data_IF_730292407406
#
_entry.id   IF_730292407406
#
_cell.length_a   1.000
_cell.length_b   1.000
_cell.length_c   1.000
_cell.angle_alpha   90.00
_cell.angle_beta   90.00
_cell.angle_gamma   90.00
#
_symmetry.space_group_name_H-M   'P 1'
#
loop_
_entity.id
_entity.type
_entity.pdbx_description
1 polymer ?
#
# COMPACT_ATOMS: atom_id res chain seq x y z
N UNK A 1 28.38 8.62 -29.88
CA UNK A 1 28.34 8.02 -28.35
C UNK A 1 26.98 7.93 -28.18
N UNK A 2 26.59 6.46 -28.51
CA UNK A 2 24.75 5.89 -28.83
C UNK A 2 24.54 5.92 -27.62
N UNK A 3 23.32 6.68 -27.20
CA UNK A 3 22.31 6.34 -26.20
C UNK A 3 21.68 4.67 -26.38
N UNK A 4 22.34 4.20 -25.31
CA UNK A 4 22.03 2.60 -25.35
C UNK A 4 21.02 2.77 -24.78
N UNK A 5 19.69 2.42 -25.24
CA UNK A 5 18.08 2.77 -24.54
C UNK A 5 18.36 1.90 -23.32
N UNK A 6 18.22 2.17 -22.28
CA UNK A 6 17.98 1.06 -21.36
C UNK A 6 17.05 1.20 -20.93
N UNK A 7 15.90 -0.06 -20.93
CA UNK A 7 14.45 0.28 -21.12
C UNK A 7 14.22 0.54 -19.12
N UNK A 8 14.78 1.04 -18.60
CA UNK A 8 14.49 1.56 -17.60
C UNK A 8 13.92 2.94 -17.61
N UNK A 9 12.89 3.37 -16.85
CA UNK A 9 12.16 4.18 -15.66
C UNK A 9 13.09 4.82 -15.32
N UNK A 10 13.58 6.27 -15.96
CA UNK A 10 14.65 6.89 -15.02
C UNK A 10 13.67 7.49 -14.00
N UNK A 11 14.55 7.72 -12.64
CA UNK A 11 14.38 8.32 -11.68
C UNK A 11 13.96 9.79 -11.56
N UNK A 12 12.67 10.25 -11.67
CA UNK A 12 12.37 11.60 -11.10
C UNK A 12 13.10 12.09 -9.76
N UNK A 13 13.10 13.37 -10.04
CA UNK A 13 14.09 14.44 -9.82
C UNK A 13 14.01 14.14 -8.34
N UNK A 14 12.75 13.90 -7.53
CA UNK A 14 12.71 13.84 -5.93
C UNK A 14 13.01 12.54 -5.50
N UNK A 15 12.82 11.53 -6.52
CA UNK A 15 12.76 10.21 -5.88
C UNK A 15 14.55 10.08 -5.83
N UNK A 16 15.25 11.00 -7.02
CA UNK A 16 16.66 10.73 -7.36
C UNK A 16 17.19 11.34 -5.84
N UNK A 17 16.65 12.82 -4.90
CA UNK A 17 17.10 13.44 -4.41
C UNK A 17 16.88 12.31 -3.16
N UNK A 18 15.96 11.91 -2.82
CA UNK A 18 15.58 10.92 -2.02
C UNK A 18 16.58 9.64 -1.74
N UNK A 19 17.00 9.14 -2.75
CA UNK A 19 18.13 7.89 -3.21
C UNK A 19 19.45 8.54 -3.01
N UNK A 20 19.64 9.83 -2.81
CA UNK A 20 21.25 10.45 -2.67
C UNK A 20 21.27 10.76 -1.18
N UNK A 21 19.83 11.31 -0.68
CA UNK A 21 19.47 11.62 0.87
C UNK A 21 20.25 10.05 1.69
N UNK A 22 19.22 8.87 0.98
CA UNK A 22 19.57 7.37 1.61
C UNK A 22 21.23 6.88 1.62
N UNK A 23 21.48 7.54 0.75
CA UNK A 23 22.70 6.68 0.60
C UNK A 23 24.00 7.87 1.44
N UNK A 24 23.72 9.13 1.17
CA UNK A 24 24.66 10.03 2.75
C UNK A 24 24.62 9.28 4.03
N UNK A 25 23.42 9.11 4.27
CA UNK A 25 22.89 8.27 5.42
C UNK A 25 24.08 6.78 5.92
N UNK A 26 23.59 5.79 5.10
CA UNK A 26 24.61 4.98 4.82
C UNK A 26 26.47 5.11 4.92
N UNK A 27 26.54 6.30 4.20
CA UNK A 27 27.86 6.52 4.09
C UNK A 27 28.67 7.11 5.44
N UNK A 28 27.58 7.85 6.21
CA UNK A 28 27.35 8.77 7.47
C UNK A 28 27.55 7.53 8.44
N UNK A 29 27.47 6.20 8.11
CA UNK A 29 27.60 4.70 9.29
C UNK A 29 26.39 4.38 9.78
N UNK A 30 25.00 5.00 9.47
CA UNK A 30 23.90 4.95 10.01
C UNK A 30 22.99 3.66 8.75
N UNK A 31 23.23 2.49 9.55
CA UNK A 31 22.91 1.39 8.61
C UNK A 31 21.09 1.06 8.68
N UNK A 32 20.25 1.32 9.23
CA UNK A 32 18.75 1.35 9.41
C UNK A 32 18.16 2.65 9.14
N UNK A 33 17.15 2.70 7.81
CA UNK A 33 16.85 4.34 7.32
C UNK A 33 15.62 3.65 7.20
N UNK A 34 14.63 4.26 7.18
CA UNK A 34 13.06 4.56 7.28
C UNK A 34 12.80 5.81 5.94
N UNK A 35 12.49 5.52 5.02
CA UNK A 35 11.91 6.58 3.43
C UNK A 35 10.30 6.88 3.55
N UNK A 36 10.03 8.10 3.89
CA UNK A 36 8.26 8.29 3.61
C UNK A 36 8.29 9.31 2.62
N UNK A 37 7.14 8.19 1.63
CA UNK A 37 7.15 9.19 0.62
C UNK A 37 5.50 8.90 0.63
N UNK A 38 4.65 9.91 0.01
CA UNK A 38 3.48 9.81 -0.10
C UNK A 38 3.14 8.29 -1.50
N UNK A 39 2.01 8.08 -1.08
CA UNK A 39 0.98 7.08 -1.89
C UNK A 39 1.56 7.59 -3.12
N UNK A 40 1.24 6.73 -4.30
CA UNK A 40 1.65 7.47 -6.16
C UNK A 40 2.75 8.15 -6.31
N UNK A 41 3.94 8.37 -5.57
CA UNK A 41 5.56 9.05 -5.99
C UNK A 41 5.87 8.13 -6.47
N UNK A 42 5.88 6.23 -6.28
CA UNK A 42 6.31 5.78 -7.13
C UNK A 42 7.05 4.88 -6.25
N UNK A 43 6.80 4.61 -4.87
CA UNK A 43 7.77 4.15 -3.73
C UNK A 43 8.69 2.34 -4.56
N UNK A 44 7.80 2.03 -5.11
CA UNK A 44 8.52 0.53 -5.66
C UNK A 44 9.74 1.04 -6.87
N UNK A 45 9.27 1.72 -7.65
CA UNK A 45 10.39 2.24 -8.39
C UNK A 45 11.48 2.89 -7.83
N UNK A 46 11.56 3.75 -6.70
CA UNK A 46 12.66 4.06 -6.31
C UNK A 46 13.31 3.00 -5.44
N UNK A 47 12.44 1.91 -4.88
CA UNK A 47 13.06 0.87 -4.08
C UNK A 47 14.41 -0.04 -4.92
N UNK A 48 13.18 -0.43 -6.06
CA UNK A 48 13.96 -1.09 -7.40
C UNK A 48 15.24 -0.47 -7.54
N UNK A 49 15.25 1.06 -8.08
CA UNK A 49 16.53 1.45 -8.51
C UNK A 49 17.51 1.56 -7.36
N UNK A 50 17.29 1.63 -6.07
CA UNK A 50 18.15 1.47 -4.85
C UNK A 50 18.69 0.35 -4.55
N UNK A 51 17.61 -0.76 -5.49
CA UNK A 51 18.51 -2.72 -4.93
C UNK A 51 19.83 -2.31 -6.18
N UNK A 52 19.17 -2.11 -7.74
CA UNK A 52 19.66 -2.38 -8.47
C UNK A 52 21.41 -1.70 -8.14
N UNK A 53 21.12 -0.44 -7.88
CA UNK A 53 22.81 0.01 -7.65
C UNK A 53 22.94 -0.59 -6.81
N UNK A 54 22.68 -0.65 -5.49
CA UNK A 54 23.34 -1.93 -4.36
C UNK A 54 23.64 -2.59 -4.70
N UNK A 55 23.26 -3.75 -5.99
CA UNK A 55 24.11 -4.64 -6.15
C UNK A 55 24.92 -4.85 -7.46
N UNK A 56 25.28 -3.54 -7.79
CA UNK A 56 26.32 -3.10 -8.73
C UNK A 56 27.59 -2.70 -7.96
N UNK A 57 26.89 -2.21 -6.84
CA UNK A 57 28.34 -2.15 -6.24
C UNK A 57 28.78 -2.87 -4.98
N UNK A 58 28.39 -3.86 -5.26
CA UNK A 58 28.47 -5.44 -3.87
C UNK A 58 28.11 -6.62 -4.50
N UNK A 59 28.72 -7.57 -4.22
CA UNK A 59 28.30 -8.99 -4.52
C UNK A 59 27.55 -9.46 -3.53
N UNK A 60 27.04 -8.69 -2.80
CA UNK A 60 25.75 -8.96 -1.49
C UNK A 60 24.52 -9.15 -1.95
N UNK A 61 23.51 -10.61 -1.37
CA UNK A 61 22.21 -10.42 -1.87
C UNK A 61 21.47 -9.33 -0.94
N UNK A 62 20.23 -9.13 -1.06
CA UNK A 62 19.27 -8.42 -1.22
C UNK A 62 17.80 -9.13 -1.12
N UNK A 63 17.13 -8.97 0.17
CA UNK A 63 15.93 -9.45 0.22
C UNK A 63 15.06 -8.11 0.10
N UNK A 64 14.03 -8.34 -0.13
CA UNK A 64 13.00 -7.30 0.10
C UNK A 64 11.77 -8.17 0.66
N UNK A 65 11.09 -7.54 1.83
CA UNK A 65 10.41 -8.29 2.80
C UNK A 65 8.52 -7.43 2.69
N UNK A 66 7.29 -8.26 2.25
CA UNK A 66 6.33 -7.49 1.70
C UNK A 66 5.45 -7.43 2.84
N UNK A 67 4.57 -6.88 3.72
CA UNK A 67 3.51 -7.47 4.53
C UNK A 67 2.52 -8.48 3.86
N UNK A 68 1.95 -8.39 2.90
CA UNK A 68 1.21 -8.90 1.72
C UNK A 68 1.58 -9.72 0.58
N UNK A 69 1.25 -11.10 0.52
CA UNK A 69 1.79 -11.69 -0.85
C UNK A 69 0.74 -11.21 -2.00
N UNK A 70 -0.10 -10.25 -2.09
CA UNK A 70 -0.24 -9.57 -3.84
C UNK A 70 1.06 -8.62 -3.67
N UNK A 71 1.29 -8.15 -2.40
CA UNK A 71 2.39 -7.02 -2.76
C UNK A 71 3.93 -7.44 -3.51
N UNK A 72 4.13 -8.97 -2.98
CA UNK A 72 5.31 -9.46 -3.42
C UNK A 72 5.50 -9.85 -4.76
N UNK A 73 4.33 -9.92 -5.75
CA UNK A 73 4.29 -10.51 -7.23
C UNK A 73 4.25 -9.07 -7.51
N UNK A 74 3.65 -7.74 -7.36
CA UNK A 74 3.95 -6.47 -7.48
C UNK A 74 5.42 -5.85 -7.63
N UNK A 75 5.87 -6.54 -6.36
CA UNK A 75 7.56 -6.07 -6.12
C UNK A 75 8.53 -6.98 -7.32
N UNK A 76 7.92 -7.98 -7.39
CA UNK A 76 9.02 -8.95 -8.44
C UNK A 76 8.41 -8.71 -9.92
N UNK A 77 7.52 -7.67 -10.29
CA UNK A 77 7.19 -8.00 -11.36
C UNK A 77 8.37 -6.12 -11.67
N UNK A 78 7.92 -5.08 -10.72
CA UNK A 78 8.71 -4.22 -11.06
C UNK A 78 10.27 -4.29 -10.61
N UNK A 79 10.86 -5.16 -10.15
CA UNK A 79 12.06 -5.72 -9.45
C UNK A 79 12.73 -5.88 -10.96
N UNK A 80 11.70 -7.34 -11.99
CA UNK A 80 12.08 -7.98 -12.91
C UNK A 80 12.22 -6.51 -14.50
N UNK A 81 11.52 -5.87 -14.19
CA UNK A 81 11.71 -4.38 -15.30
C UNK A 81 12.71 -3.33 -14.74
N UNK A 82 13.63 -3.96 -13.98
CA UNK A 82 14.86 -2.93 -13.74
C UNK A 82 16.05 -4.34 -13.69
N UNK A 83 15.85 -4.92 -14.43
CA UNK A 83 16.62 -6.85 -15.01
C UNK A 83 17.35 -7.42 -13.84
N UNK A 84 16.86 -7.45 -12.90
CA UNK A 84 16.60 -8.20 -11.77
C UNK A 84 15.70 -9.35 -11.39
N UNK A 85 15.60 -10.02 -12.18
CA UNK A 85 14.97 -11.29 -12.33
C UNK A 85 15.11 -12.24 -11.93
N UNK A 86 14.36 -13.28 -11.28
CA UNK A 86 14.33 -15.00 -10.34
C UNK A 86 16.02 -15.33 -11.04
N UNK A 87 16.60 -15.21 -12.31
CA UNK A 87 17.58 -15.60 -12.58
C UNK A 87 18.66 -14.95 -12.30
N UNK A 88 18.79 -13.97 -11.62
CA UNK A 88 19.84 -12.97 -10.59
C UNK A 88 20.28 -13.80 -9.66
N UNK A 89 19.53 -14.68 -8.99
CA UNK A 89 19.51 -15.20 -7.10
C UNK A 89 20.12 -14.13 -6.71
N UNK A 90 20.45 -13.12 -6.56
CA UNK A 90 20.92 -12.33 -5.78
C UNK A 90 19.79 -11.38 -4.99
N UNK A 91 18.43 -11.28 -6.19
CA UNK A 91 17.41 -10.40 -5.40
C UNK A 91 16.48 -11.68 -4.51
N UNK A 92 15.62 -11.73 -3.77
CA UNK A 92 14.67 -12.46 -3.06
C UNK A 92 13.95 -11.64 -2.49
N UNK A 93 12.74 -11.96 -3.01
CA UNK A 93 11.27 -11.18 -2.73
C UNK A 93 10.40 -12.03 -2.14
N UNK A 94 10.19 -11.71 -0.96
CA UNK A 94 9.27 -12.78 -0.02
C UNK A 94 8.61 -11.81 0.92
N UNK A 95 7.32 -12.79 1.65
CA UNK A 95 5.81 -12.43 2.47
C UNK A 95 6.96 -11.91 4.09
N UNK A 96 6.82 -11.81 4.87
CA UNK A 96 7.17 -11.72 6.08
C UNK A 96 6.78 -13.24 6.78
N UNK A 97 5.42 -13.47 6.89
CA UNK A 97 4.72 -14.80 7.09
C UNK A 97 5.48 -15.93 6.03
N UNK A 98 6.23 -15.67 4.93
CA UNK A 98 7.07 -17.19 4.48
C UNK A 98 8.36 -17.23 4.98
N UNK A 99 9.00 -16.14 5.15
CA UNK A 99 10.61 -15.93 6.06
C UNK A 99 11.02 -16.44 6.96
N UNK A 100 9.31 -16.10 8.14
CA UNK A 100 9.19 -16.24 9.34
C UNK A 100 9.39 -18.57 9.47
N UNK A 101 8.46 -18.84 8.41
CA UNK A 101 8.88 -20.10 8.54
C UNK A 101 9.91 -20.65 7.99
N UNK A 102 10.69 -20.16 7.02
CA UNK A 102 11.80 -20.99 6.03
C UNK A 102 13.06 -19.98 7.15
N UNK A 103 12.87 -19.60 7.76
CA UNK A 103 13.47 -18.84 8.49
C UNK A 103 15.48 -19.56 8.68
N UNK A 104 15.56 -20.99 8.70
CA UNK A 104 16.30 -22.14 8.42
C UNK A 104 17.06 -22.58 7.38
N UNK A 105 16.46 -22.09 6.81
CA UNK A 105 16.65 -22.47 4.90
C UNK A 105 17.30 -21.55 4.32
N UNK A 106 17.37 -19.99 5.29
CA UNK A 106 18.39 -19.10 4.25
C UNK A 106 19.72 -19.67 4.99
N UNK A 107 20.16 -19.94 3.98
CA UNK A 107 21.82 -19.67 3.93
C UNK A 107 22.49 -18.65 4.12
N UNK A 108 22.35 -18.26 3.24
CA UNK A 108 23.10 -16.79 3.22
C UNK A 108 22.31 -15.58 3.39
N UNK A 109 23.46 -14.72 4.43
CA UNK A 109 23.40 -13.67 4.91
C UNK A 109 23.08 -12.04 3.82
N UNK A 110 21.96 -11.68 3.62
CA UNK A 110 21.72 -10.37 2.91
C UNK A 110 22.59 -9.67 3.37
N UNK A 111 23.01 -8.71 2.09
CA UNK A 111 23.46 -6.85 2.52
C UNK A 111 22.87 -5.99 2.73
N UNK A 112 21.71 -5.71 2.15
CA UNK A 112 20.24 -5.48 2.33
C UNK A 112 19.14 -5.63 2.57
N UNK A 113 18.40 -5.51 3.46
CA UNK A 113 16.98 -5.78 3.52
C UNK A 113 16.17 -4.43 3.55
N UNK A 114 15.24 -4.52 2.41
CA UNK A 114 13.82 -3.66 2.16
C UNK A 114 12.66 -4.24 2.72
N UNK A 115 12.09 -3.42 3.84
CA UNK A 115 10.67 -3.70 3.58
C UNK A 115 10.12 -2.58 3.25
N UNK A 116 9.24 -3.00 2.57
CA UNK A 116 7.92 -2.52 1.91
C UNK A 116 6.80 -2.31 2.95
N UNK A 117 5.94 -0.99 2.94
CA UNK A 117 5.34 -0.74 3.93
C UNK A 117 5.72 -0.79 5.05
N UNK A 118 6.33 -0.27 6.03
CA UNK A 118 7.48 -0.45 7.20
C UNK A 118 6.60 -0.17 8.09
N UNK A 119 6.06 0.51 8.18
CA UNK A 119 4.71 1.01 9.34
C UNK A 119 4.03 -0.60 9.59
N UNK A 120 3.71 -1.39 8.69
CA UNK A 120 3.94 -2.87 9.32
C UNK A 120 4.93 -3.89 10.56
N UNK A 121 6.33 -2.61 10.21
CA UNK A 121 7.11 -3.75 10.77
C UNK A 121 7.76 -3.74 12.03
N UNK A 122 6.66 -3.08 13.18
CA UNK A 122 6.70 -2.92 14.18
C UNK A 122 6.49 -4.39 15.19
N UNK A 123 5.93 -5.65 14.46
CA UNK A 123 5.95 -6.95 14.94
C UNK A 123 7.51 -7.45 15.26
N UNK A 124 7.30 -8.09 16.26
CA UNK A 124 8.57 -9.01 16.49
C UNK A 124 8.99 -9.95 15.87
N UNK A 125 8.37 -10.10 14.75
CA UNK A 125 9.30 -11.14 13.70
C UNK A 125 10.37 -10.16 13.22
N UNK A 126 10.28 -9.06 12.62
CA UNK A 126 10.80 -7.99 12.06
C UNK A 126 12.37 -7.33 13.26
N UNK A 127 12.04 -7.40 14.79
CA UNK A 127 13.06 -7.46 15.72
C UNK A 127 13.91 -8.40 15.34
N UNK A 128 13.38 -9.42 15.76
CA UNK A 128 14.31 -10.74 15.69
C UNK A 128 14.98 -10.48 13.81
N UNK A 129 14.78 -10.07 13.11
CA UNK A 129 15.19 -9.83 10.98
C UNK A 129 16.31 -9.21 11.89
N UNK A 130 16.25 -7.63 12.31
CA UNK A 130 17.27 -6.97 12.72
C UNK A 130 18.24 -7.39 13.77
N UNK A 131 17.86 -8.24 14.61
CA UNK A 131 18.85 -8.73 15.16
C UNK A 131 19.67 -9.75 14.55
N UNK A 132 19.24 -10.88 14.16
CA UNK A 132 19.90 -11.75 13.05
C UNK A 132 21.31 -11.22 12.54
N UNK A 133 20.59 -10.09 11.67
CA UNK A 133 21.61 -9.55 10.41
C UNK A 133 21.55 -8.25 10.76
N UNK A 134 23.00 -8.19 11.85
CA UNK A 134 23.09 -6.76 12.39
C UNK A 134 23.82 -6.02 11.31
N UNK A 135 24.25 -6.46 10.56
CA UNK A 135 25.71 -5.76 9.37
C UNK A 135 25.02 -5.51 8.31
N UNK A 136 23.85 -6.12 7.82
CA UNK A 136 22.75 -6.03 7.23
C UNK A 136 22.27 -4.16 6.87
N UNK A 137 22.72 -3.44 5.79
CA UNK A 137 21.86 -2.23 5.61
C UNK A 137 20.22 -2.74 5.80
N UNK A 138 19.44 -1.85 6.28
CA UNK A 138 18.18 -1.81 6.28
C UNK A 138 17.29 -0.59 5.78
N UNK A 139 16.65 -0.80 4.94
CA UNK A 139 16.14 -0.01 4.14
C UNK A 139 14.13 0.13 4.52
N UNK A 140 13.55 0.83 5.07
CA UNK A 140 12.16 0.82 5.55
C UNK A 140 11.32 1.82 4.36
N UNK A 141 10.68 1.22 3.22
CA UNK A 141 9.40 2.42 2.50
C UNK A 141 8.34 2.42 2.99
N UNK A 142 7.69 3.97 3.39
CA UNK A 142 5.97 3.81 3.64
C UNK A 142 5.42 5.07 3.15
N UNK A 143 4.59 4.88 3.10
CA UNK A 143 3.58 6.34 2.94
C UNK A 143 3.45 7.09 4.43
N UNK A 144 3.75 6.21 5.63
CA UNK A 144 2.52 7.10 6.87
C UNK A 144 3.91 6.03 7.52
N UNK A 145 4.56 6.54 8.07
CA UNK A 145 5.74 6.22 8.92
C UNK A 145 5.30 6.36 10.38
N UNK A 146 4.10 6.94 11.10
CA UNK A 146 3.55 6.38 11.98
C UNK A 146 2.27 5.05 12.50
N UNK A 147 1.83 4.51 13.01
CA UNK A 147 0.63 3.41 12.93
C UNK A 147 -0.08 4.20 14.16
N UNK A 148 -1.80 4.02 14.04
CA UNK A 148 -2.74 5.06 14.60
C UNK A 148 -2.37 4.76 16.29
N UNK A 149 -2.04 3.50 17.08
CA UNK A 149 -1.50 3.48 17.98
C UNK A 149 -0.56 4.23 18.31
N UNK A 150 -0.02 5.24 18.14
CA UNK A 150 1.31 6.17 18.06
C UNK A 150 2.82 5.33 18.21
N UNK A 151 2.61 4.26 18.28
CA UNK A 151 4.09 3.62 17.83
C UNK A 151 4.99 4.14 16.80
N UNK A 152 5.90 5.09 17.12
CA UNK A 152 6.94 5.17 16.27
C UNK A 152 7.87 4.26 15.37
N UNK A 153 8.61 4.44 14.60
CA UNK A 153 9.62 4.17 13.48
C UNK A 153 10.78 3.34 14.54
N UNK A 154 10.80 4.13 15.88
CA UNK A 154 12.51 4.09 16.32
C UNK A 154 12.87 3.14 16.86
N UNK A 155 11.58 1.74 17.30
CA UNK A 155 12.16 0.49 17.41
C UNK A 155 13.28 -0.18 16.67
N UNK A 156 13.18 -0.13 15.10
CA UNK A 156 13.72 -0.49 14.02
C UNK A 156 14.65 0.43 13.33
N UNK A 157 14.35 1.98 12.83
CA UNK A 157 15.09 2.52 11.90
C UNK A 157 15.66 3.29 12.90
N UNK A 158 16.96 3.91 12.66
CA UNK A 158 17.83 4.59 13.42
C UNK A 158 17.59 6.45 12.79
N UNK A 159 17.00 6.31 11.59
CA UNK A 159 16.56 7.66 11.54
C UNK A 159 15.51 7.60 10.25
N UNK A 160 14.96 8.63 10.14
CA UNK A 160 13.49 9.03 8.99
C UNK A 160 14.07 9.96 7.70
N UNK A 161 13.81 9.65 6.36
CA UNK A 161 14.06 10.79 5.49
C UNK A 161 12.74 10.91 4.99
N UNK A 162 12.24 11.99 4.99
CA UNK A 162 10.88 12.64 4.61
C UNK A 162 10.88 13.40 2.86
N UNK A 163 10.38 12.90 2.30
CA UNK A 163 9.74 13.40 1.00
C UNK A 163 9.14 14.62 1.22
N UNK A 164 8.76 15.56 -0.12
CA UNK A 164 7.57 16.24 0.03
C UNK A 164 6.58 16.21 0.47
N UNK A 165 5.24 16.97 0.78
CA UNK A 165 4.57 16.28 1.46
C UNK A 165 3.26 16.59 0.09
N UNK A 166 2.14 15.92 0.26
CA UNK A 166 1.06 15.73 -0.42
C UNK A 166 0.88 17.00 -1.15
N UNK A 167 0.67 18.11 -0.55
CA UNK A 167 0.28 19.37 -0.73
C UNK A 167 1.33 19.72 -1.55
N UNK A 168 2.49 19.68 -1.54
CA UNK A 168 3.82 19.84 -2.22
C UNK A 168 3.99 18.87 -3.79
N UNK A 169 3.37 17.82 -3.64
CA UNK A 169 3.37 17.22 -4.77
C UNK A 169 2.55 17.42 -5.66
N UNK A 170 0.85 18.07 -5.20
CA UNK A 170 -0.14 18.12 -6.02
C UNK A 170 0.83 19.62 -6.81
N UNK A 171 0.90 20.39 -5.53
CA UNK A 171 1.03 21.79 -6.17
C UNK A 171 2.21 21.81 -7.41
N UNK A 172 3.28 20.76 -7.51
CA UNK A 172 4.41 20.18 -8.59
C UNK A 172 3.57 19.32 -9.54
N UNK A 173 2.89 19.16 -9.78
CA UNK A 173 1.66 18.37 -10.61
C UNK A 173 2.17 16.95 -10.70
N UNK A 174 3.36 16.53 -9.80
CA UNK A 174 3.25 14.77 -10.07
C UNK A 174 2.04 14.03 -9.02
N UNK A 175 1.32 14.85 -8.46
CA UNK A 175 -0.12 14.26 -7.75
C UNK A 175 -1.15 14.69 -8.25
N UNK A 176 -2.10 13.87 -8.54
CA UNK A 176 -3.83 15.16 -8.74
C UNK A 176 -4.22 15.59 -8.04
N UNK A 177 -4.67 16.41 -8.18
CA UNK A 177 -5.28 17.42 -7.13
C UNK A 177 -6.86 16.64 -6.37
N UNK A 178 -7.18 16.78 -5.45
CA UNK A 178 -8.49 15.60 -5.05
C UNK A 178 -9.57 16.53 -4.46
N UNK A 179 -11.20 16.67 -4.38
CA UNK A 179 -11.74 17.34 -3.56
C UNK A 179 -12.07 16.88 -2.57
N UNK A 180 -12.46 16.63 -1.14
CA UNK A 180 -12.55 16.11 -0.21
C UNK A 180 -14.00 16.41 0.42
N UNK A 181 -14.92 15.59 -0.25
CA UNK A 181 -16.38 15.72 0.58
C UNK A 181 -17.14 14.93 1.70
N UNK A 182 -17.43 15.84 2.57
CA UNK A 182 -17.64 15.27 4.18
C UNK A 182 -19.07 15.35 3.98
N UNK A 183 -19.77 14.07 4.01
CA UNK A 183 -21.48 13.86 4.33
C UNK A 183 -21.51 13.45 5.36
N UNK A 184 -22.52 14.66 6.28
CA UNK A 184 -22.43 14.43 7.43
C UNK A 184 -23.51 13.34 7.44
N UNK A 185 -24.15 12.86 8.30
CA UNK A 185 -25.24 11.61 8.43
C UNK A 185 -26.74 12.74 8.94
N UNK A 186 -27.56 11.98 8.58
CA UNK A 186 -29.18 12.49 9.33
C UNK A 186 -28.75 12.44 10.78
N UNK A 187 -29.53 13.24 11.54
CA UNK A 187 -29.31 13.31 13.13
C UNK A 187 -29.88 12.01 13.38
N UNK A 188 -30.31 11.17 13.19
CA UNK A 188 -30.59 9.84 13.54
C UNK A 188 -29.50 8.80 13.54
N UNK A 189 -28.85 8.85 12.26
CA UNK A 189 -27.48 8.28 11.70
C UNK A 189 -25.95 8.38 12.45
N UNK A 190 -26.02 10.20 12.53
CA UNK A 190 -25.03 10.64 13.23
C UNK A 190 -25.10 10.29 15.26
N UNK A 191 -26.40 9.80 15.83
CA UNK A 191 -26.12 9.48 16.88
C UNK A 191 -25.43 7.83 16.91
N UNK A 192 -26.13 7.31 15.76
CA UNK A 192 -25.53 5.81 16.06
C UNK A 192 -24.39 5.91 15.56
N UNK A 193 -23.32 6.75 14.85
CA UNK A 193 -22.39 6.72 14.90
C UNK A 193 -21.71 7.27 15.86
N UNK A 194 -21.98 7.82 16.66
CA UNK A 194 -21.53 8.84 17.63
C UNK A 194 -21.59 7.76 18.62
N UNK A 195 -22.18 6.67 18.77
CA UNK A 195 -23.11 5.80 19.91
C UNK A 195 -21.60 4.59 19.72
N UNK A 196 -20.81 4.54 18.41
CA UNK A 196 -19.56 3.65 18.45
C UNK A 196 -18.27 3.86 19.92
N UNK A 197 -18.75 2.88 20.60
CA UNK A 197 -17.54 2.91 21.56
C UNK A 197 -16.64 1.77 21.70
N UNK A 198 -16.43 0.67 20.95
CA UNK A 198 -15.71 -0.44 21.45
C UNK A 198 -14.39 -0.16 20.09
N UNK A 199 -13.61 -0.11 20.30
CA UNK A 199 -11.91 -0.24 19.94
C UNK A 199 -11.32 -1.41 20.15
N UNK A 200 -11.22 -2.06 18.94
CA UNK A 200 -10.09 -2.67 18.71
C UNK A 200 -8.55 -2.41 19.21
N UNK A 201 -7.93 -3.49 19.14
CA UNK A 201 -6.02 -3.72 19.56
C UNK A 201 -5.48 -2.74 18.45
N UNK A 202 -5.83 -2.67 17.58
CA UNK A 202 -5.38 -1.62 16.61
C UNK A 202 -5.79 -0.10 16.37
N UNK A 203 -6.69 0.45 17.81
CA UNK A 203 -7.38 1.71 18.02
C UNK A 203 -8.40 1.96 17.20
N UNK A 204 -8.78 0.90 15.95
CA UNK A 204 -9.97 1.35 15.03
C UNK A 204 -11.22 0.76 15.85
N UNK A 205 -12.74 1.18 15.47
CA UNK A 205 -13.83 1.07 16.09
C UNK A 205 -14.19 -0.49 15.71
N UNK A 206 -14.72 -1.48 16.35
CA UNK A 206 -14.86 -3.04 16.44
C UNK A 206 -15.96 -3.34 14.76
N UNK A 207 -15.56 -4.02 14.11
CA UNK A 207 -15.90 -4.13 12.84
C UNK A 207 -17.58 -5.09 13.21
N UNK A 208 -17.96 -5.64 14.43
CA UNK A 208 -19.13 -5.82 14.50
C UNK A 208 -20.14 -4.27 15.05
N UNK A 209 -19.98 -3.31 15.32
CA UNK A 209 -20.41 -2.85 16.16
C UNK A 209 -20.31 -1.58 15.17
N UNK A 210 -19.46 -1.39 13.98
CA UNK A 210 -19.54 -0.86 12.63
C UNK A 210 -20.52 -1.36 11.72
N UNK A 211 -20.78 -2.99 11.50
CA UNK A 211 -21.33 -3.13 11.00
C UNK A 211 -23.09 -3.04 11.49
N UNK A 212 -23.33 -3.05 12.24
CA UNK A 212 -25.01 -2.79 13.26
C UNK A 212 -25.68 -1.85 12.83
N UNK A 213 -24.22 -0.76 12.34
CA UNK A 213 -24.70 0.63 12.62
C UNK A 213 -24.66 1.19 11.30
N UNK A 214 -23.56 0.97 10.42
CA UNK A 214 -23.62 1.11 9.02
C UNK A 214 -24.12 0.48 8.01
N UNK A 215 -24.29 -0.88 8.45
CA UNK A 215 -24.69 -1.98 7.06
C UNK A 215 -26.06 -1.99 7.51
N UNK A 216 -27.09 -0.36 7.13
CA UNK A 216 -28.51 -0.71 7.22
C UNK A 216 -29.06 0.44 5.18
N UNK A 217 -30.44 -0.06 5.44
CA UNK A 217 -30.78 0.39 4.01
C UNK A 217 -30.64 1.80 3.69
N UNK A 218 -30.63 2.15 4.60
CA UNK A 218 -31.11 3.60 4.71
C UNK A 218 -29.46 4.43 4.49
N UNK A 219 -28.09 3.58 5.33
CA UNK A 219 -27.39 4.34 5.07
C UNK A 219 -26.50 3.90 4.05
N UNK A 220 -27.08 2.58 3.08
CA UNK A 220 -26.44 2.60 1.63
C UNK A 220 -26.86 3.26 1.00
N UNK A 221 -28.31 3.87 0.65
CA UNK A 221 -28.99 4.51 -0.10
C UNK A 221 -28.62 6.17 -0.23
N UNK A 222 -28.23 6.52 1.19
CA UNK A 222 -27.64 7.50 1.54
C UNK A 222 -26.02 8.35 0.73
N UNK A 223 -25.54 6.76 0.63
CA UNK A 223 -23.89 6.82 0.31
C UNK A 223 -24.32 6.74 -1.50
N UNK A 224 -24.88 5.77 -1.81
CA UNK A 224 -25.43 6.00 -3.40
C UNK A 224 -25.42 7.30 -3.69
N UNK A 225 -26.63 7.74 -3.26
CA UNK A 225 -27.49 9.17 -3.42
C UNK A 225 -26.14 10.15 -3.77
N UNK A 226 -25.38 10.34 -2.65
CA UNK A 226 -24.43 10.85 -2.54
C UNK A 226 -22.67 10.51 -3.53
N UNK A 227 -22.88 9.84 -3.86
CA UNK A 227 -21.89 9.22 -4.94
C UNK A 227 -22.94 9.74 -6.14
N UNK A 228 -24.22 9.68 -6.83
CA UNK A 228 -24.92 10.00 -7.81
C UNK A 228 -24.81 11.71 -7.79
N UNK A 229 -24.91 12.46 -6.35
CA UNK A 229 -24.96 13.74 -6.21
C UNK A 229 -23.62 14.31 -6.75
N UNK A 230 -22.29 13.85 -6.51
CA UNK A 230 -20.99 14.26 -6.21
C UNK A 230 -20.12 13.53 -7.25
N UNK A 231 -19.99 12.70 -7.90
CA UNK A 231 -19.24 11.48 -8.50
C UNK A 231 -20.16 10.77 -9.84
N UNK A 232 -21.09 11.42 -10.33
CA UNK A 232 -22.03 10.76 -11.26
C UNK A 232 -20.94 10.20 -12.12
N UNK A 233 -21.39 8.84 -12.74
CA UNK A 233 -20.36 8.02 -14.11
C UNK A 233 -19.22 7.81 -13.06
N UNK A 234 -18.77 8.49 -12.34
CA UNK A 234 -17.31 8.46 -11.96
C UNK A 234 -16.86 6.36 -11.57
N UNK A 235 -15.62 6.50 -12.30
CA UNK A 235 -14.94 4.96 -12.00
C UNK A 235 -14.66 5.22 -10.20
N UNK A 236 -15.19 3.98 -9.40
CA UNK A 236 -14.86 4.17 -8.00
C UNK A 236 -14.34 3.04 -6.94
N UNK A 237 -13.93 3.55 -6.17
CA UNK A 237 -13.49 2.02 -5.12
C UNK A 237 -14.10 2.66 -3.25
N UNK A 238 -14.89 1.58 -3.16
CA UNK A 238 -15.90 1.82 -1.78
C UNK A 238 -15.42 1.13 -0.53
N UNK A 239 -14.66 1.52 0.52
CA UNK A 239 -14.48 0.35 1.51
C UNK A 239 -15.44 0.38 2.53
N UNK A 240 -15.96 -0.74 2.61
CA UNK A 240 -17.24 -1.37 3.07
C UNK A 240 -16.44 -1.78 4.53
N UNK A 241 -16.80 -1.53 5.71
CA UNK A 241 -16.80 -2.46 6.83
C UNK A 241 -16.83 -3.63 7.21
N UNK A 242 -17.61 -4.27 5.93
CA UNK A 242 -17.20 -5.24 6.14
C UNK A 242 -17.83 -6.32 5.26
N UNK A 243 -17.94 -7.39 5.01
CA UNK A 243 -18.51 -8.91 3.57
C UNK A 243 -19.60 -8.48 3.57
N UNK A 244 -20.30 -8.64 4.80
CA UNK A 244 -22.55 -8.26 4.11
C UNK A 244 -22.45 -6.67 3.84
N UNK A 245 -21.57 -5.84 4.05
CA UNK A 245 -21.83 -4.28 4.20
C UNK A 245 -21.84 -4.33 2.67
N UNK A 246 -20.75 -5.06 2.16
CA UNK A 246 -19.97 -4.85 0.77
C UNK A 246 -20.87 -5.15 -0.31
N UNK A 247 -21.28 -6.35 0.01
CA UNK A 247 -22.43 -7.67 -0.64
C UNK A 247 -23.88 -6.30 -0.80
N UNK A 248 -23.84 -6.03 0.23
CA UNK A 248 -24.84 -4.82 -0.02
C UNK A 248 -25.28 -3.25 -0.50
N UNK A 249 -23.67 -3.25 -0.90
CA UNK A 249 -23.92 -1.91 -1.19
C UNK A 249 -23.53 -2.34 -2.95
N UNK A 250 -22.78 -3.18 -3.34
CA UNK A 250 -23.02 -3.66 -4.64
C UNK A 250 -24.21 -3.84 -5.05
N UNK A 251 -25.26 -5.11 -4.32
CA UNK A 251 -26.39 -4.99 -4.79
C UNK A 251 -27.48 -4.10 -4.91
N UNK A 252 -27.02 -2.59 -4.23
CA UNK A 252 -28.00 -1.85 -4.15
C UNK A 252 -27.77 -0.92 -5.01
N UNK A 253 -26.08 -0.90 -5.59
CA UNK A 253 -26.11 0.03 -6.79
C UNK A 253 -25.89 -0.35 -8.26
N UNK A 254 -25.97 -1.90 -8.28
CA UNK A 254 -26.58 -2.68 -9.76
C UNK A 254 -27.90 -2.35 -9.76
N UNK A 255 -28.89 -2.66 -8.94
CA UNK A 255 -30.19 -2.17 -8.81
C UNK A 255 -30.62 -0.94 -9.38
N UNK A 256 -29.54 0.29 -9.52
CA UNK A 256 -29.85 1.30 -9.58
C UNK A 256 -29.01 1.95 -11.01
N UNK A 257 -28.58 0.31 -11.14
CA UNK A 257 -27.71 0.82 -12.80
C UNK A 257 -26.47 1.33 -12.99
N UNK A 258 -26.04 0.83 -11.35
CA UNK A 258 -24.20 1.33 -11.66
C UNK A 258 -23.57 -0.08 -11.55
N UNK A 259 -22.80 -0.65 -12.57
CA UNK A 259 -21.77 -1.87 -13.01
C UNK A 259 -21.00 -1.72 -11.60
N UNK A 260 -21.62 -2.82 -10.77
CA UNK A 260 -20.70 -2.73 -9.32
C UNK A 260 -20.84 -4.04 -8.53
N UNK A 261 -19.19 -4.27 -8.22
CA UNK A 261 -18.92 -5.98 -7.82
C UNK A 261 -18.62 -5.69 -5.89
N UNK A 262 -18.74 -6.67 -5.51
CA UNK A 262 -17.82 -6.97 -3.73
C UNK A 262 -16.69 -7.65 -3.93
N UNK A 263 -15.46 -7.39 -4.03
CA UNK A 263 -14.82 -8.21 -3.90
C UNK A 263 -13.86 -8.29 -1.93
N UNK A 264 -13.99 -9.87 -1.81
CA UNK A 264 -13.59 -9.98 -0.19
C UNK A 264 -12.39 -11.01 0.03
N UNK A 265 -12.00 -11.16 1.16
CA UNK A 265 -10.83 -12.41 1.33
C UNK A 265 -11.51 -13.74 0.89
N UNK A 266 -13.33 -13.91 0.92
CA UNK A 266 -13.17 -15.47 -0.10
C UNK A 266 -13.31 -15.04 -1.27
N UNK A 267 -13.27 -14.00 -2.18
CA UNK A 267 -13.36 -14.17 -3.49
C UNK A 267 -12.23 -14.68 -3.99
N UNK A 268 -12.37 -16.22 -4.77
CA UNK A 268 -11.18 -16.66 -5.43
C UNK A 268 -10.10 -15.59 -5.96
N UNK A 269 -8.83 -15.95 -5.70
CA UNK A 269 -7.76 -15.33 -6.28
C UNK A 269 -7.68 -15.24 -8.34
N UNK A 270 -7.90 -16.26 -8.74
CA UNK A 270 -8.29 -16.42 -10.51
C UNK A 270 -9.80 -15.28 -10.71
N UNK A 271 -10.65 -15.52 -9.77
CA UNK A 271 -12.08 -14.48 -10.32
C UNK A 271 -11.82 -13.16 -9.52
N UNK A 272 -11.21 -12.72 -8.52
CA UNK A 272 -10.53 -11.28 -8.26
C UNK A 272 -9.57 -10.84 -9.03
N UNK A 273 -8.86 -11.73 -9.77
CA UNK A 273 -7.46 -10.94 -11.10
C UNK A 273 -9.05 -10.97 -12.03
N UNK A 274 -9.44 -11.36 -12.21
CA UNK A 274 -10.58 -11.06 -13.43
C UNK A 274 -11.17 -9.54 -13.58
N UNK A 275 -12.25 -9.75 -12.29
CA UNK A 275 -13.20 -8.64 -11.75
C UNK A 275 -11.90 -7.41 -11.32
N UNK A 276 -11.08 -7.17 -10.92
CA UNK A 276 -10.12 -6.14 -10.85
C UNK A 276 -9.44 -5.77 -12.71
N UNK A 277 -9.29 -6.81 -13.47
CA UNK A 277 -9.38 -6.53 -15.13
C UNK A 277 -10.38 -5.86 -15.62
N UNK A 278 -11.72 -6.32 -15.07
CA UNK A 278 -13.03 -5.63 -15.65
C UNK A 278 -13.30 -4.58 -15.36
N UNK A 279 -12.30 -3.69 -13.87
CA UNK A 279 -12.94 -2.86 -13.47
C UNK A 279 -11.69 -1.80 -14.30
N UNK A 280 -10.59 -2.54 -14.43
CA UNK A 280 -9.75 -1.75 -15.26
C UNK A 280 -10.02 -0.83 -16.59
N UNK A 281 -11.08 -1.96 -17.42
CA UNK A 281 -11.12 -1.87 -18.69
C UNK A 281 -12.30 -1.27 -18.75
N UNK A 282 -13.04 -0.75 -17.40
CA UNK A 282 -14.41 0.07 -17.68
C UNK A 282 -15.73 -0.81 -17.33
N UNK A 283 -15.84 -2.38 -17.25
CA UNK A 283 -16.81 -2.94 -17.35
C UNK A 283 -17.62 -2.92 -16.17
N UNK A 284 -16.95 -2.52 -14.86
CA UNK A 284 -17.13 -2.61 -13.84
C UNK A 284 -16.93 -1.19 -13.27
N UNK A 285 -17.61 0.04 -12.83
CA UNK A 285 -17.47 1.70 -12.26
C UNK A 285 -17.09 1.47 -11.17
N UNK A 286 -17.52 0.40 -10.56
CA UNK A 286 -17.41 0.54 -8.66
C UNK A 286 -17.17 -0.88 -8.17
N UNK A 287 -16.06 -0.81 -7.92
CA UNK A 287 -15.49 -2.18 -7.02
C UNK A 287 -15.84 -1.56 -5.25
N UNK A 288 -16.37 -2.41 -4.57
CA UNK A 288 -17.08 -2.37 -3.05
C UNK A 288 -15.70 -3.41 -2.46
N UNK A 289 -15.03 -2.99 -1.89
CA UNK A 289 -14.05 -4.12 -1.24
C UNK A 289 -14.02 -4.02 0.35
N UNK A 290 -13.09 -5.03 1.28
CA UNK A 290 -13.27 -4.94 2.50
C UNK A 290 -11.92 -5.43 2.60
N UNK A 291 -10.76 -4.56 3.20
CA UNK A 291 -9.46 -4.45 3.32
C UNK A 291 -8.47 -5.42 2.24
N UNK A 292 -8.73 -5.58 1.09
CA UNK A 292 -8.40 -5.86 -0.11
C UNK A 292 -7.37 -5.04 -0.52
N UNK A 293 -7.96 -3.85 -1.24
CA UNK A 293 -7.33 -2.35 -2.01
C UNK A 293 -6.95 -1.32 -0.84
N UNK A 294 -6.76 -2.09 0.37
CA UNK A 294 -6.55 -0.74 1.57
C UNK A 294 -4.72 -0.38 1.15
N UNK A 295 -4.36 -1.49 0.53
CA UNK A 295 -3.06 -0.97 0.05
C UNK A 295 -1.93 -1.72 -1.24
N UNK A 296 -1.65 -0.99 -2.27
CA UNK A 296 -1.07 -1.89 -2.93
C UNK A 296 -1.63 -1.90 -4.40
N UNK A 297 -2.81 -1.26 -3.93
CA UNK A 297 -4.17 -1.34 -5.53
C UNK A 297 -3.61 -0.52 -6.47
N UNK A 298 -3.03 -0.33 -7.54
CA UNK A 298 -2.53 0.42 -8.79
C UNK A 298 -3.50 0.45 -9.47
N UNK A 299 -4.26 1.69 -9.74
CA UNK A 299 -5.12 1.73 -11.14
C UNK A 299 -5.55 3.09 -10.97
N UNK A 300 -4.80 4.36 -12.08
CA UNK A 300 -4.63 5.40 -12.31
C UNK A 300 -5.30 5.96 -12.32
N UNK A 301 -6.56 5.12 -13.21
CA UNK A 301 -7.74 5.94 -14.04
C UNK A 301 -9.21 5.97 -12.70
N UNK A 302 -8.94 5.54 -11.59
CA UNK A 302 -9.60 5.62 -10.04
C UNK A 302 -10.25 6.95 -9.68
N UNK A 303 -10.96 7.59 -10.11
CA UNK A 303 -11.63 8.64 -9.56
C UNK A 303 -12.64 9.11 -8.82
N UNK A 304 -13.22 7.92 -7.42
CA UNK A 304 -13.54 8.11 -6.32
C UNK A 304 -12.91 7.10 -5.48
N UNK A 305 -12.86 7.61 -4.38
CA UNK A 305 -12.70 6.36 -3.32
C UNK A 305 -13.67 7.12 -1.91
N UNK A 306 -14.46 5.60 -1.76
CA UNK A 306 -15.45 6.22 -0.49
C UNK A 306 -15.05 5.86 0.47
N UNK A 307 -15.29 6.08 1.91
CA UNK A 307 -14.35 5.49 3.08
C UNK A 307 -15.29 5.55 4.24
#
# INVERSE_FOLDING_TARGET
MEQVDSGYTELRSYQWEMKHRLYEKWWGGIRSVMVQMPTGTGKTHLLAAIVREFLCGSGSRVWIVAHRRELVEQIEDTVSRYGMGKEDGRVKVMSIQWLSRHRREMEVSPGLIVIDEAHHALAETYRELWKRYPEARKLGMTATPCRLNRKGFTDLFDTLITSWSIAEFIGKGWLSSFDYVSIRANSSEQRLIDSLKKRGADGDYQVKEMNAVLNRETGIRQLYESVRRYAAGKKGIVYAVSIAHARQIAAYYSLHGVESVAIDSRTPALERKELVEDFRRGKISVLVNVDIFSEGFDCPDVELSLI
#
